data_IF_006320108084
#
_entry.id   IF_006320108084
#
_cell.length_a   1.000
_cell.length_b   1.000
_cell.length_c   1.000
_cell.angle_alpha   90.00
_cell.angle_beta   90.00
_cell.angle_gamma   90.00
#
_symmetry.space_group_name_H-M   'P 1'
#
loop_
_entity.id
_entity.type
_entity.pdbx_description
1 polymer ?
#
# COMPACT_ATOMS: atom_id res chain seq x y z
N UNK A 1 24.51 -8.91 2.85
CA UNK A 1 25.41 -8.26 2.26
C UNK A 1 26.92 -8.31 2.91
N UNK A 2 27.77 -8.78 1.82
CA UNK A 2 29.24 -9.27 2.47
C UNK A 2 30.05 -8.09 1.51
N UNK A 3 30.34 -7.05 2.68
CA UNK A 3 30.81 -6.12 2.61
C UNK A 3 32.46 -6.08 1.90
N UNK A 4 33.26 -6.78 1.99
CA UNK A 4 34.26 -7.18 2.05
C UNK A 4 34.52 -7.23 0.08
N UNK A 5 33.47 -8.48 0.09
CA UNK A 5 33.17 -8.68 -1.50
C UNK A 5 32.53 -7.81 -2.46
N UNK A 6 31.71 -6.48 -2.33
CA UNK A 6 31.55 -5.57 -3.18
C UNK A 6 32.66 -4.22 -2.91
N UNK A 7 33.42 -4.52 -1.98
CA UNK A 7 34.41 -2.97 -2.02
C UNK A 7 35.69 -3.96 -2.77
N UNK A 8 36.25 -5.11 -2.81
CA UNK A 8 36.67 -6.09 -3.85
C UNK A 8 35.93 -5.77 -5.42
N UNK A 9 35.25 -5.82 -5.32
CA UNK A 9 34.20 -6.04 -6.70
C UNK A 9 34.27 -4.23 -7.54
N UNK A 10 34.09 -3.13 -6.50
CA UNK A 10 34.31 -1.74 -7.07
C UNK A 10 36.16 -1.48 -7.03
N UNK A 11 36.91 -1.94 -6.24
CA UNK A 11 38.13 -2.13 -6.94
C UNK A 11 38.86 -2.64 -7.80
N UNK A 12 38.27 -3.52 -8.50
CA UNK A 12 38.12 -4.25 -9.35
C UNK A 12 37.76 -3.96 -11.03
N UNK A 13 36.87 -3.04 -10.72
CA UNK A 13 35.70 -2.84 -11.93
C UNK A 13 36.67 -2.25 -12.90
N UNK A 14 36.31 -2.25 -14.15
CA UNK A 14 36.98 -1.52 -15.40
C UNK A 14 36.76 -0.10 -15.46
N UNK A 15 37.11 1.07 -14.42
CA UNK A 15 36.36 2.34 -14.37
C UNK A 15 37.38 3.36 -15.73
N UNK A 16 38.53 2.98 -15.80
CA UNK A 16 39.87 3.61 -16.69
C UNK A 16 39.19 3.24 -18.42
N UNK A 17 38.03 2.53 -18.66
CA UNK A 17 37.21 2.16 -20.06
C UNK A 17 36.41 3.30 -20.47
N UNK A 18 35.91 4.04 -19.27
CA UNK A 18 34.75 5.15 -19.46
C UNK A 18 35.80 6.04 -20.45
N UNK A 19 37.39 6.43 -20.25
CA UNK A 19 38.48 7.11 -20.72
C UNK A 19 38.73 7.13 -22.60
N UNK A 20 38.06 5.92 -22.82
CA UNK A 20 38.12 5.53 -24.34
C UNK A 20 36.90 6.39 -25.44
N UNK A 21 35.91 6.75 -24.76
CA UNK A 21 34.65 7.54 -24.99
C UNK A 21 35.40 8.86 -25.05
N UNK A 22 35.03 9.78 -26.60
CA UNK A 22 35.42 11.02 -26.41
C UNK A 22 33.89 12.05 -25.78
N UNK A 23 33.16 11.75 -26.01
CA UNK A 23 32.42 12.34 -25.20
C UNK A 23 31.32 12.02 -24.01
N UNK A 24 31.34 13.36 -23.26
CA UNK A 24 31.11 13.43 -21.57
C UNK A 24 29.98 12.48 -21.62
N UNK A 25 28.85 12.63 -21.81
CA UNK A 25 27.63 12.09 -21.88
C UNK A 25 27.91 10.31 -21.52
N UNK A 26 28.64 10.03 -22.84
CA UNK A 26 28.98 8.29 -23.10
C UNK A 26 29.98 7.80 -21.97
N UNK A 27 30.95 9.01 -21.59
CA UNK A 27 31.54 8.10 -20.55
C UNK A 27 30.93 8.39 -18.93
N UNK A 28 29.86 9.08 -18.55
CA UNK A 28 28.91 9.25 -17.39
C UNK A 28 27.78 8.03 -17.61
N UNK A 29 27.61 7.87 -18.88
CA UNK A 29 26.53 6.87 -19.43
C UNK A 29 26.92 5.78 -18.82
N UNK A 30 28.49 5.01 -19.18
CA UNK A 30 28.88 3.99 -18.96
C UNK A 30 29.52 3.66 -17.28
N UNK A 31 30.25 4.84 -16.75
CA UNK A 31 30.42 4.72 -15.25
C UNK A 31 28.79 4.39 -14.61
N UNK A 32 27.43 4.78 -15.17
CA UNK A 32 26.53 4.73 -14.48
C UNK A 32 26.01 3.21 -14.48
N UNK A 33 26.61 2.89 -15.85
CA UNK A 33 25.62 1.62 -16.16
C UNK A 33 26.65 0.59 -15.33
N UNK A 34 28.01 0.42 -15.54
CA UNK A 34 28.90 -0.45 -14.69
C UNK A 34 28.93 -0.13 -13.13
N UNK A 35 28.28 0.79 -12.66
CA UNK A 35 28.22 0.93 -10.90
C UNK A 35 26.48 0.30 -10.80
N UNK A 36 26.03 0.63 -11.45
CA UNK A 36 24.35 -0.19 -11.42
C UNK A 36 24.99 -1.82 -11.57
N UNK A 37 25.33 -2.15 -12.21
CA UNK A 37 25.61 -3.80 -12.60
C UNK A 37 26.26 -4.19 -11.78
N UNK A 38 27.62 -3.61 -10.83
CA UNK A 38 27.74 -4.07 -9.13
C UNK A 38 26.72 -3.90 -8.28
N UNK A 39 26.49 -2.47 -8.52
CA UNK A 39 25.05 -2.77 -7.14
C UNK A 39 23.68 -3.34 -7.33
N UNK A 40 23.47 -4.18 -8.71
CA UNK A 40 22.56 -4.87 -8.55
C UNK A 40 23.09 -6.25 -8.10
N UNK A 41 23.87 -6.84 -8.32
CA UNK A 41 24.69 -8.06 -8.35
C UNK A 41 25.03 -8.23 -6.37
N UNK A 42 25.27 -7.33 -6.08
CA UNK A 42 25.23 -7.02 -4.45
C UNK A 42 23.82 -6.58 -3.67
N UNK A 43 23.32 -6.04 -4.57
CA UNK A 43 22.02 -5.61 -3.75
C UNK A 43 20.82 -6.15 -4.39
N UNK A 44 20.36 -7.52 -3.90
CA UNK A 44 19.25 -8.11 -4.63
C UNK A 44 18.31 -6.96 -4.26
N UNK A 45 16.90 -6.63 -4.76
CA UNK A 45 15.61 -6.18 -4.71
C UNK A 45 14.91 -6.87 -3.86
N UNK A 46 14.77 -6.34 -2.55
CA UNK A 46 13.67 -6.77 -1.42
C UNK A 46 12.36 -6.14 -1.65
N UNK A 47 11.43 -7.07 -2.02
CA UNK A 47 10.31 -7.12 -1.99
C UNK A 47 9.99 -6.65 -0.17
N UNK A 48 9.32 -5.45 -0.13
CA UNK A 48 8.68 -4.85 0.94
C UNK A 48 7.40 -4.80 1.06
N UNK A 49 6.77 -5.43 2.23
CA UNK A 49 5.29 -5.24 2.31
C UNK A 49 4.93 -3.86 2.80
N UNK A 50 4.62 -2.92 2.03
CA UNK A 50 4.08 -1.84 2.16
C UNK A 50 2.45 -2.24 3.17
N UNK A 51 2.71 -1.54 4.41
CA UNK A 51 1.59 -1.94 4.95
C UNK A 51 0.23 -0.53 4.43
N UNK A 52 -0.65 -1.00 4.58
CA UNK A 52 -2.23 -0.30 4.35
C UNK A 52 -1.63 0.58 5.77
N UNK A 53 -2.77 2.08 5.09
CA UNK A 53 -2.86 3.20 6.23
C UNK A 53 -3.28 2.84 7.17
N UNK A 54 -3.17 3.55 8.52
CA UNK A 54 -4.36 3.17 9.37
C UNK A 54 -6.11 3.67 9.41
N UNK A 55 -7.04 3.30 9.81
CA UNK A 55 -8.29 3.57 9.34
C UNK A 55 -8.73 4.44 9.56
N UNK A 56 -9.76 5.58 9.01
CA UNK A 56 -9.91 7.15 9.33
C UNK A 56 -10.01 7.03 11.16
N UNK A 57 -10.63 6.18 11.10
CA UNK A 57 -11.45 6.35 12.78
C UNK A 57 -10.53 6.06 13.75
N UNK A 58 -8.86 5.55 13.25
CA UNK A 58 -7.70 5.47 14.38
C UNK A 58 -7.33 6.18 15.23
N UNK A 59 -7.59 6.49 16.46
CA UNK A 59 -7.00 7.60 17.72
C UNK A 59 -5.72 7.02 18.37
N UNK A 60 -5.35 7.81 18.64
CA UNK A 60 -3.85 7.94 19.57
C UNK A 60 -4.00 7.15 20.35
N UNK A 61 -5.10 7.42 21.58
CA UNK A 61 -5.77 6.73 22.54
C UNK A 61 -5.96 5.07 22.56
N UNK A 62 -6.82 4.90 21.13
CA UNK A 62 -7.19 3.46 20.64
C UNK A 62 -5.60 2.48 20.61
N UNK A 63 -4.64 3.69 19.52
CA UNK A 63 -3.20 2.84 19.19
C UNK A 63 -2.69 2.66 20.42
N UNK A 64 -3.04 3.30 21.94
CA UNK A 64 -1.76 3.14 23.02
C UNK A 64 -2.33 1.83 23.81
N UNK A 65 -3.47 2.21 23.38
CA UNK A 65 -4.26 0.69 24.33
C UNK A 65 -4.09 -0.83 23.79
N UNK A 66 -4.30 -0.97 22.13
CA UNK A 66 -3.46 -1.73 21.51
C UNK A 66 -2.15 -1.83 21.49
N UNK A 67 -0.84 -0.94 21.99
CA UNK A 67 0.25 -1.15 22.62
C UNK A 67 0.33 -1.90 24.21
N UNK A 68 -0.55 -1.18 24.98
CA UNK A 68 -0.45 -1.82 26.49
C UNK A 68 -1.28 -2.65 26.74
N UNK A 69 -2.07 -3.26 25.59
CA UNK A 69 -2.25 -5.09 25.53
C UNK A 69 -1.61 -5.68 25.37
N UNK A 70 -0.97 -5.60 24.28
CA UNK A 70 -0.06 -6.24 23.34
C UNK A 70 1.83 -6.93 24.64
N UNK A 71 1.61 -5.41 25.63
CA UNK A 71 2.87 -5.28 26.26
C UNK A 71 2.20 -6.37 27.38
N UNK A 72 1.12 -6.40 28.03
CA UNK A 72 0.60 -7.36 29.06
C UNK A 72 0.75 -8.52 28.64
N UNK A 73 0.22 -8.82 27.51
CA UNK A 73 0.41 -10.21 26.71
C UNK A 73 1.23 -10.85 26.22
N UNK A 74 2.57 -10.10 26.18
CA UNK A 74 4.40 -10.40 26.27
C UNK A 74 4.58 -10.87 27.67
N UNK A 75 4.32 -9.56 28.71
CA UNK A 75 4.71 -10.07 29.93
C UNK A 75 3.86 -11.43 30.89
N UNK A 76 2.40 -11.57 29.90
CA UNK A 76 2.21 -12.97 30.46
C UNK A 76 2.76 -13.90 30.03
N UNK A 77 2.77 -14.12 28.55
CA UNK A 77 3.75 -14.99 27.80
C UNK A 77 4.95 -15.63 28.82
N UNK A 78 6.00 -14.58 29.48
CA UNK A 78 7.47 -14.86 30.18
C UNK A 78 6.67 -15.08 31.79
N UNK A 79 6.11 -15.02 32.19
CA UNK A 79 5.27 -14.85 33.58
C UNK A 79 4.58 -16.27 34.21
N UNK A 80 3.72 -16.25 32.74
CA UNK A 80 2.45 -17.65 33.18
C UNK A 80 1.60 -17.40 34.53
N UNK A 81 1.64 -15.67 35.16
CA UNK A 81 1.31 -15.62 36.45
C UNK A 81 -0.09 -15.10 35.98
N UNK A 82 -1.22 -15.50 36.86
CA UNK A 82 -3.00 -15.20 36.90
C UNK A 82 -2.99 -13.35 37.25
N UNK A 83 -1.76 -12.97 37.74
CA UNK A 83 -2.30 -11.60 37.75
C UNK A 83 -1.95 -10.44 36.26
N UNK A 84 -0.70 -11.06 35.75
CA UNK A 84 -0.52 -10.90 34.18
C UNK A 84 -1.43 -10.97 33.58
N UNK A 85 -2.38 -12.24 33.65
CA UNK A 85 -3.35 -12.53 32.67
C UNK A 85 -4.73 -11.44 32.93
N UNK A 86 -4.75 -11.35 34.12
CA UNK A 86 -5.94 -10.27 34.99
C UNK A 86 -5.76 -9.06 33.99
N UNK A 87 -4.26 -8.19 34.42
CA UNK A 87 -3.82 -7.56 33.76
C UNK A 87 -4.27 -7.15 32.18
N UNK A 88 -4.20 -8.39 31.72
CA UNK A 88 -4.29 -8.62 30.11
C UNK A 88 -5.55 -8.77 29.64
N UNK A 89 -6.64 -9.32 30.61
CA UNK A 89 -8.16 -9.37 30.53
C UNK A 89 -8.31 -8.08 30.32
N UNK A 90 -8.44 -7.06 31.51
CA UNK A 90 -8.42 -5.67 32.10
C UNK A 90 -8.12 -4.85 30.65
N UNK A 91 -7.11 -5.02 30.16
CA UNK A 91 -6.56 -4.05 28.68
C UNK A 91 -6.78 -4.46 27.42
N UNK A 92 -7.39 -6.08 27.18
CA UNK A 92 -7.75 -6.51 26.43
C UNK A 92 -9.61 -5.65 26.36
N UNK A 93 -10.41 -5.69 27.42
CA UNK A 93 -11.37 -4.79 27.72
C UNK A 93 -11.26 -3.40 27.21
N UNK A 94 -10.16 -2.40 27.58
CA UNK A 94 -10.29 -1.44 27.43
C UNK A 94 -9.87 -0.81 25.88
N UNK A 95 -9.37 -1.81 25.45
CA UNK A 95 -8.63 -1.47 24.14
C UNK A 95 -10.12 -1.91 22.89
N UNK A 96 -11.12 -3.03 23.21
CA UNK A 96 -12.23 -2.79 22.83
C UNK A 96 -13.56 -1.61 22.93
N UNK A 97 -13.38 -1.47 24.31
CA UNK A 97 -14.30 -0.09 24.23
C UNK A 97 -13.55 0.96 23.71
N UNK A 98 -12.17 1.50 23.54
CA UNK A 98 -11.80 2.62 22.79
C UNK A 98 -11.91 2.27 21.36
N UNK A 99 -11.69 0.94 20.84
CA UNK A 99 -12.42 0.60 19.26
C UNK A 99 -13.78 1.30 19.19
N UNK A 100 -14.72 0.56 19.96
CA UNK A 100 -16.09 1.14 19.68
C UNK A 100 -16.12 2.13 19.55
N UNK A 101 -15.85 3.57 20.53
CA UNK A 101 -15.93 4.93 20.80
C UNK A 101 -15.46 5.44 19.81
N UNK A 102 -14.44 5.00 19.11
CA UNK A 102 -13.58 5.42 17.98
C UNK A 102 -14.29 5.67 16.73
N UNK A 103 -14.72 4.34 16.38
CA UNK A 103 -16.29 3.56 15.45
C UNK A 103 -16.84 4.80 15.32
N UNK A 104 -17.81 4.70 16.93
CA UNK A 104 -19.30 5.72 17.11
C UNK A 104 -18.85 7.07 17.03
N UNK A 105 -18.18 7.85 17.46
CA UNK A 105 -17.40 8.85 17.60
C UNK A 105 -17.09 9.54 16.30
N UNK A 106 -16.62 8.57 15.13
CA UNK A 106 -16.50 9.04 13.68
C UNK A 106 -17.28 9.54 13.07
N UNK A 107 -18.46 8.08 13.11
CA UNK A 107 -19.24 8.03 12.24
C UNK A 107 -20.18 8.84 12.47
N UNK A 108 -20.62 9.09 13.98
CA UNK A 108 -21.54 10.35 14.43
C UNK A 108 -20.85 11.60 13.75
N UNK A 109 -19.72 12.01 13.96
CA UNK A 109 -19.01 13.59 13.24
C UNK A 109 -19.66 13.90 11.95
N UNK A 110 -19.19 12.07 11.12
CA UNK A 110 -19.38 12.11 9.34
C UNK A 110 -20.47 12.30 9.03
N UNK A 111 -21.82 11.74 10.05
CA UNK A 111 -23.12 11.76 9.88
C UNK A 111 -23.55 13.33 10.00
N UNK A 112 -23.00 13.96 10.52
CA UNK A 112 -23.43 15.79 10.88
C UNK A 112 -22.41 16.47 9.72
N UNK A 113 -21.22 16.18 8.89
CA UNK A 113 -20.80 16.55 8.17
C UNK A 113 -21.64 16.17 6.64
N UNK A 114 -22.51 14.69 6.90
CA UNK A 114 -22.92 14.17 5.81
C UNK A 114 -24.56 15.26 5.10
N UNK A 115 -24.95 15.53 6.80
CA UNK A 115 -26.34 16.19 6.99
C UNK A 115 -26.00 17.57 6.30
N UNK A 116 -25.03 18.14 6.26
CA UNK A 116 -24.80 19.84 6.06
C UNK A 116 -24.58 19.65 4.26
N UNK A 117 -24.09 18.29 3.71
CA UNK A 117 -23.76 17.67 2.37
C UNK A 117 -24.63 16.74 1.87
N UNK A 118 -25.32 16.68 1.15
CA UNK A 118 -26.02 14.85 1.23
C UNK A 118 -25.34 14.33 0.05
N UNK A 119 -24.86 15.62 -1.04
CA UNK A 119 -24.21 14.51 -2.47
C UNK A 119 -22.93 13.82 -1.67
N UNK A 120 -22.70 13.84 -0.67
CA UNK A 120 -20.93 12.82 -0.05
C UNK A 120 -21.65 11.99 0.37
N UNK A 121 -22.56 11.55 0.43
CA UNK A 121 -22.90 10.41 1.28
C UNK A 121 -22.52 9.24 0.50
N UNK A 122 -22.92 9.03 -0.77
CA UNK A 122 -22.19 7.97 -1.38
C UNK A 122 -20.85 7.89 -1.28
N UNK A 123 -19.88 9.24 -1.89
CA UNK A 123 -18.38 8.49 -1.63
C UNK A 123 -18.03 8.26 -0.34
N UNK A 124 -18.73 8.45 0.99
CA UNK A 124 -18.31 8.21 1.85
C UNK A 124 -18.48 6.77 2.73
N UNK A 125 -19.64 6.15 2.10
CA UNK A 125 -20.69 4.97 2.52
C UNK A 125 -20.23 3.74 1.54
N UNK A 126 -19.94 3.82 -0.02
CA UNK A 126 -19.37 2.90 -0.91
C UNK A 126 -18.29 2.03 -0.55
N UNK A 127 -17.66 2.43 0.17
CA UNK A 127 -15.86 1.99 0.54
C UNK A 127 -16.59 0.45 1.42
N UNK A 128 -17.58 0.98 1.93
CA UNK A 128 -17.93 -0.17 3.34
C UNK A 128 -19.37 -0.74 2.62
N UNK A 129 -20.38 -0.52 1.92
CA UNK A 129 -21.30 -0.88 1.52
C UNK A 129 -21.04 -1.76 0.79
N UNK A 130 -19.87 -2.75 0.08
CA UNK A 130 -19.32 -3.29 -0.90
C UNK A 130 -19.79 -3.17 -2.04
N UNK A 131 -19.46 -2.29 -2.68
CA UNK A 131 -19.41 -1.98 -4.16
C UNK A 131 -18.36 -2.19 -4.49
N UNK A 132 -17.78 -3.29 -4.96
CA UNK A 132 -16.96 -3.45 -5.75
C UNK A 132 -17.00 -2.86 -6.78
N UNK A 133 -16.37 -1.56 -7.12
CA UNK A 133 -15.69 -1.34 -8.84
C UNK A 133 -15.78 -2.69 -9.27
N UNK A 134 -16.68 -3.44 -9.44
CA UNK A 134 -16.57 -3.53 -11.13
C UNK A 134 -16.24 -2.80 -12.25
N UNK A 135 -14.87 -3.37 -12.71
CA UNK A 135 -14.46 -2.61 -13.57
C UNK A 135 -15.48 -3.19 -14.67
N UNK A 136 -16.44 -2.59 -14.33
CA UNK A 136 -17.23 -3.03 -16.27
C UNK A 136 -15.94 -1.96 -17.11
N UNK A 137 -15.36 -3.16 -17.96
CA UNK A 137 -14.28 -2.49 -18.69
C UNK A 137 -15.27 -1.74 -19.51
N UNK A 138 -14.92 -0.65 -19.81
CA UNK A 138 -16.08 0.60 -20.29
C UNK A 138 -15.93 0.27 -22.27
N UNK A 139 -15.38 -1.19 -21.89
CA UNK A 139 -15.28 -2.13 -23.71
C UNK A 139 -16.73 -2.19 -23.71
N UNK A 140 -17.73 -1.44 -24.32
CA UNK A 140 -18.72 -1.88 -24.64
C UNK A 140 -18.33 -3.08 -26.00
N UNK A 141 -18.55 -4.49 -25.96
CA UNK A 141 -18.54 -5.23 -26.50
C UNK A 141 -19.69 -5.44 -27.82
N UNK A 142 -19.71 -5.00 -28.95
CA UNK A 142 -20.85 -5.79 -29.66
C UNK A 142 -20.66 -6.77 -30.74
N UNK A 143 -21.60 -6.89 -30.81
CA UNK A 143 -21.67 -8.60 -31.63
C UNK A 143 -22.51 -7.96 -32.85
N UNK A 144 -21.49 -7.76 -33.94
CA UNK A 144 -21.96 -7.99 -35.39
C UNK A 144 -21.66 -8.67 -36.32
N UNK A 145 -22.55 -9.41 -37.46
CA UNK A 145 -22.05 -10.68 -37.70
C UNK A 145 -21.79 -11.29 -37.17
N UNK A 146 -21.97 -12.40 -36.56
CA UNK A 146 -21.37 -13.02 -35.53
C UNK A 146 -19.95 -12.81 -35.18
N UNK A 147 -19.04 -11.68 -35.32
CA UNK A 147 -18.31 -11.08 -34.49
C UNK A 147 -18.23 -10.45 -33.69
N UNK A 148 -17.41 -10.15 -32.68
CA UNK A 148 -17.40 -9.48 -31.47
C UNK A 148 -16.35 -8.30 -31.54
N UNK A 149 -16.74 -6.91 -31.76
CA UNK A 149 -16.27 -5.84 -31.64
C UNK A 149 -16.17 -4.73 -30.61
N UNK A 150 -14.92 -4.38 -30.31
CA UNK A 150 -14.23 -3.81 -29.28
C UNK A 150 -14.07 -2.31 -29.40
N UNK A 151 -14.05 -1.48 -30.91
CA UNK A 151 -13.90 -0.47 -31.50
C UNK A 151 -14.66 0.20 -30.98
N UNK A 152 -15.01 1.45 -30.43
CA UNK A 152 -15.97 1.64 -30.42
C UNK A 152 -16.62 2.96 -31.33
N UNK A 153 -15.24 3.57 -32.52
CA UNK A 153 -15.83 4.04 -33.68
C UNK A 153 -16.72 3.14 -34.58
N UNK A 154 -16.37 2.00 -34.64
CA UNK A 154 -17.14 0.86 -35.68
C UNK A 154 -18.32 0.64 -34.53
N UNK A 155 -18.63 0.84 -32.98
CA UNK A 155 -20.12 0.71 -32.69
C UNK A 155 -20.52 1.62 -32.76
N UNK A 156 -20.32 2.91 -32.67
CA UNK A 156 -21.02 4.26 -33.12
C UNK A 156 -21.52 4.64 -34.85
N UNK A 157 -20.91 4.23 -35.58
CA UNK A 157 -21.23 4.22 -36.87
C UNK A 157 -22.02 2.88 -37.15
N UNK A 158 -22.47 1.71 -36.68
CA UNK A 158 -23.33 0.95 -36.47
C UNK A 158 -24.28 1.14 -35.70
N UNK A 159 -24.57 2.02 -34.80
CA UNK A 159 -26.14 2.39 -34.31
C UNK A 159 -26.29 3.48 -35.02
N UNK A 160 -25.52 3.91 -35.75
CA UNK A 160 -26.53 5.70 -36.89
C UNK A 160 -26.63 6.45 -36.19
N UNK A 161 -25.28 6.96 -34.99
CA UNK A 161 -25.03 7.87 -34.15
C UNK A 161 -23.73 8.41 -34.35
N UNK A 162 -23.59 9.36 -35.84
CA UNK A 162 -22.73 10.44 -35.48
C UNK A 162 -22.32 11.79 -35.11
#
# INVERSE_FOLDING_TARGET
MDEQVFRDHLASAPWHVAEVFDDVDDQSEFFSLLLKDVVDEHMPWKRMRVRDGDVPYMTTEWKEAIRRRRKALRRFHKSKALEDWELHRKLRNEATRLRRKAIKDYWNAKSEDIRNKPHKFYRAFMPFLGSKKVKESLEMKLRINNSITTNQLHIAESMGVS
#
